data_IF_251370472954
#
_entry.id   IF_251370472954
#
_cell.length_a   1.000
_cell.length_b   1.000
_cell.length_c   1.000
_cell.angle_alpha   90.00
_cell.angle_beta   90.00
_cell.angle_gamma   90.00
#
_symmetry.space_group_name_H-M   'P 1'
#
loop_
_entity.id
_entity.type
_entity.pdbx_description
1 polymer ?
#
# COMPACT_ATOMS: atom_id res chain seq x y z
N UNK A 1 11.60 -43.72 -50.34
CA UNK A 1 10.55 -42.77 -49.15
C UNK A 1 11.26 -41.50 -49.26
N UNK A 2 11.21 -40.13 -49.75
CA UNK A 2 11.97 -39.20 -49.97
C UNK A 2 11.27 -38.30 -48.36
N UNK A 3 12.62 -38.04 -47.96
CA UNK A 3 12.43 -37.28 -46.68
C UNK A 3 12.81 -35.88 -47.31
N UNK A 4 11.41 -34.74 -46.83
CA UNK A 4 11.42 -33.79 -47.26
C UNK A 4 12.07 -33.09 -46.15
N UNK A 5 13.56 -32.02 -47.11
CA UNK A 5 14.62 -31.56 -45.94
C UNK A 5 13.97 -30.27 -45.89
N UNK A 6 13.85 -29.77 -44.89
CA UNK A 6 13.72 -27.95 -43.96
C UNK A 6 14.33 -26.95 -45.23
N UNK A 7 14.19 -26.36 -45.47
CA UNK A 7 14.71 -24.91 -46.25
C UNK A 7 15.03 -24.13 -45.00
N UNK A 8 16.19 -23.58 -45.39
CA UNK A 8 16.88 -22.36 -44.75
C UNK A 8 15.99 -21.46 -44.40
N UNK A 9 15.60 -21.02 -45.48
CA UNK A 9 14.63 -19.95 -45.56
C UNK A 9 12.98 -20.46 -44.48
N UNK A 10 12.16 -21.42 -44.78
CA UNK A 10 11.37 -21.67 -43.73
C UNK A 10 12.03 -22.05 -42.60
N UNK A 11 13.47 -22.30 -41.98
CA UNK A 11 13.66 -22.26 -40.44
C UNK A 11 13.82 -20.02 -40.21
N UNK A 12 14.08 -19.85 -40.89
CA UNK A 12 14.47 -18.25 -40.87
C UNK A 12 13.24 -17.55 -40.78
N UNK A 13 12.24 -18.08 -41.26
CA UNK A 13 11.04 -17.36 -40.91
C UNK A 13 10.05 -17.38 -39.94
N UNK A 14 10.53 -18.78 -39.07
CA UNK A 14 9.57 -19.36 -38.36
C UNK A 14 10.37 -18.46 -37.26
N UNK A 15 11.96 -18.60 -36.96
CA UNK A 15 12.32 -17.86 -36.05
C UNK A 15 12.07 -15.79 -35.70
N UNK A 16 12.23 -15.54 -36.90
CA UNK A 16 11.27 -14.25 -37.19
C UNK A 16 10.55 -14.18 -36.60
N UNK A 17 9.45 -14.80 -36.96
CA UNK A 17 7.67 -14.73 -36.41
C UNK A 17 8.04 -14.64 -34.56
N UNK A 18 8.84 -15.81 -34.28
CA UNK A 18 8.72 -16.46 -32.72
C UNK A 18 9.44 -15.19 -32.18
N UNK A 19 10.27 -13.99 -32.53
CA UNK A 19 11.28 -12.87 -32.00
C UNK A 19 9.89 -11.89 -31.92
N UNK A 20 9.40 -11.15 -33.51
CA UNK A 20 8.15 -10.46 -33.19
C UNK A 20 7.05 -10.68 -31.74
N UNK A 21 7.08 -11.89 -31.91
CA UNK A 21 5.93 -12.47 -31.09
C UNK A 21 6.44 -12.29 -29.56
N UNK A 22 7.52 -12.60 -29.10
CA UNK A 22 8.20 -13.00 -27.58
C UNK A 22 8.93 -11.34 -27.82
N UNK A 23 8.82 -10.39 -28.36
CA UNK A 23 8.95 -9.17 -28.11
C UNK A 23 8.10 -8.15 -27.67
N UNK A 24 6.87 -8.57 -28.49
CA UNK A 24 5.77 -7.87 -28.16
C UNK A 24 4.86 -8.23 -26.48
N UNK A 25 5.37 -9.63 -25.87
CA UNK A 25 4.96 -10.34 -24.35
C UNK A 25 5.63 -9.54 -23.45
N UNK A 26 6.85 -9.39 -23.81
CA UNK A 26 8.35 -8.88 -22.79
C UNK A 26 7.59 -7.20 -22.42
N UNK A 27 7.26 -6.77 -22.97
CA UNK A 27 6.55 -5.37 -23.08
C UNK A 27 5.56 -5.57 -22.33
N UNK A 28 4.83 -6.18 -22.68
CA UNK A 28 3.19 -6.53 -21.88
C UNK A 28 3.24 -6.99 -20.55
N UNK A 29 4.37 -8.23 -19.91
CA UNK A 29 4.40 -9.17 -18.64
C UNK A 29 5.09 -7.61 -17.99
N UNK A 30 5.94 -5.99 -18.39
CA UNK A 30 6.65 -5.66 -17.47
C UNK A 30 5.42 -4.93 -17.23
N UNK A 31 4.25 -4.21 -17.73
CA UNK A 31 3.13 -3.37 -17.63
C UNK A 31 2.30 -4.37 -16.74
N UNK A 32 2.10 -5.64 -16.71
CA UNK A 32 1.23 -6.33 -15.95
C UNK A 32 2.08 -6.28 -14.39
N UNK A 33 3.30 -6.52 -14.51
CA UNK A 33 4.00 -6.50 -13.07
C UNK A 33 3.71 -5.47 -12.24
N UNK A 34 3.78 -3.95 -12.55
CA UNK A 34 3.67 -3.26 -12.36
C UNK A 34 2.36 -2.65 -11.59
N UNK A 35 1.13 -3.08 -12.66
CA UNK A 35 -0.08 -3.08 -11.89
C UNK A 35 -0.33 -3.96 -11.14
N UNK A 36 0.08 -4.93 -10.96
CA UNK A 36 0.29 -5.72 -9.78
C UNK A 36 0.77 -5.42 -8.65
N UNK A 37 1.95 -4.84 -8.82
CA UNK A 37 2.38 -3.60 -7.51
C UNK A 37 1.40 -2.69 -7.24
N UNK A 38 0.83 -1.97 -7.86
CA UNK A 38 -0.64 -1.11 -7.85
C UNK A 38 -1.18 -1.72 -6.84
N UNK A 39 -1.77 -2.76 -7.53
CA UNK A 39 -3.09 -3.18 -6.87
C UNK A 39 -2.54 -3.88 -4.97
N UNK A 40 -1.43 -4.93 -5.23
CA UNK A 40 -0.79 -4.65 -4.13
C UNK A 40 -0.45 -3.67 -2.74
N UNK A 41 -0.24 -2.44 -3.51
CA UNK A 41 -0.31 -1.19 -2.54
C UNK A 41 -2.03 -0.64 -1.99
N UNK A 42 -2.53 -0.65 -2.75
CA UNK A 42 -3.65 -0.28 -2.74
C UNK A 42 -4.81 -1.84 -1.78
N UNK A 43 -4.77 -2.55 -1.98
CA UNK A 43 -4.87 -3.64 -1.03
C UNK A 43 -4.85 -3.11 -0.02
N UNK A 44 -3.07 -3.30 0.44
CA UNK A 44 -2.63 -2.94 1.69
C UNK A 44 -2.90 -1.86 2.79
N UNK A 45 -3.16 -0.48 2.18
CA UNK A 45 -4.06 0.47 2.33
C UNK A 45 -4.98 0.67 2.62
N UNK A 46 -6.10 -0.61 1.17
CA UNK A 46 -7.26 -0.21 2.00
C UNK A 46 -7.88 -1.17 3.39
N UNK A 47 -6.94 -2.62 3.77
CA UNK A 47 -6.75 -3.29 4.69
C UNK A 47 -6.27 -2.55 5.67
N UNK A 48 -5.11 -1.67 5.69
CA UNK A 48 -4.87 -0.81 7.21
C UNK A 48 -5.93 -0.03 7.12
N UNK A 49 -6.90 0.74 6.51
CA UNK A 49 -7.93 1.10 6.74
C UNK A 49 -9.12 1.02 7.62
N UNK A 50 -9.66 -0.76 7.05
CA UNK A 50 -10.01 -1.50 7.36
C UNK A 50 -9.79 -2.09 8.98
N UNK A 51 -8.55 -2.35 9.33
CA UNK A 51 -7.80 -2.65 10.32
C UNK A 51 -7.62 -1.83 11.29
N UNK A 52 -7.73 -0.35 11.37
CA UNK A 52 -7.68 1.03 12.19
C UNK A 52 -9.30 1.17 12.32
N UNK A 53 -10.01 0.71 11.83
CA UNK A 53 -11.08 0.79 12.37
C UNK A 53 -11.83 0.18 12.75
N UNK A 54 -11.28 -1.02 12.74
CA UNK A 54 -11.36 -2.25 13.25
C UNK A 54 -10.89 -2.19 14.91
N UNK A 55 -9.62 -1.98 15.21
CA UNK A 55 -9.08 -1.09 16.44
C UNK A 55 -9.82 0.10 17.30
N UNK A 56 -10.28 1.02 16.36
CA UNK A 56 -11.11 1.81 16.75
C UNK A 56 -12.75 1.07 17.63
N UNK A 57 -13.02 0.74 16.83
CA UNK A 57 -14.38 -0.81 17.50
C UNK A 57 -13.83 -1.07 18.95
N UNK A 58 -12.94 -1.88 19.02
CA UNK A 58 -12.61 -2.88 19.71
C UNK A 58 -12.11 -1.69 21.18
N UNK A 59 -11.41 -0.81 20.63
CA UNK A 59 -10.66 0.41 21.99
C UNK A 59 -11.36 1.42 22.29
N UNK A 60 -11.98 2.19 21.23
CA UNK A 60 -12.79 3.39 21.32
C UNK A 60 -12.14 4.43 21.42
N UNK A 61 -10.58 4.49 21.00
CA UNK A 61 -9.88 5.07 20.34
C UNK A 61 -8.65 5.13 19.05
N UNK A 62 -8.37 5.90 18.40
CA UNK A 62 -7.54 5.99 17.52
C UNK A 62 -6.03 5.57 17.93
N UNK A 63 -5.51 5.19 17.30
CA UNK A 63 -3.55 4.82 17.74
C UNK A 63 -2.87 5.88 18.01
N UNK A 64 -2.42 6.11 19.27
CA UNK A 64 -1.72 7.57 20.15
C UNK A 64 0.12 6.94 19.17
N UNK A 65 0.57 7.69 18.27
CA UNK A 65 1.77 7.21 17.77
C UNK A 65 2.45 8.33 18.35
N UNK A 66 3.74 8.12 19.33
CA UNK A 66 4.68 8.76 19.59
C UNK A 66 4.44 10.02 19.85
N UNK A 67 3.56 10.64 20.86
CA UNK A 67 4.02 12.07 21.55
C UNK A 67 3.32 13.48 20.65
N UNK A 68 2.39 13.00 20.04
CA UNK A 68 2.16 13.76 18.64
C UNK A 68 0.42 14.56 20.18
N UNK A 69 0.50 15.71 19.95
CA UNK A 69 -0.72 16.70 21.01
C UNK A 69 -2.24 15.97 19.87
N UNK A 70 -3.25 15.95 20.63
CA UNK A 70 -4.72 15.81 19.06
C UNK A 70 -4.88 16.96 18.21
N UNK A 71 -4.61 18.47 18.83
CA UNK A 71 -4.17 19.48 17.74
C UNK A 71 -3.57 19.37 16.28
N UNK A 72 -2.09 18.29 16.87
CA UNK A 72 -1.34 17.85 15.88
C UNK A 72 -1.37 17.22 14.74
N UNK A 73 -2.59 16.46 15.16
CA UNK A 73 -2.86 15.10 14.70
C UNK A 73 -3.87 15.39 13.66
N UNK A 74 -4.77 16.50 13.50
CA UNK A 74 -5.64 16.78 12.54
C UNK A 74 -4.97 17.68 11.24
N UNK A 75 -3.66 18.08 11.34
CA UNK A 75 -3.09 18.44 9.92
C UNK A 75 -2.27 17.80 9.20
N UNK A 76 -1.25 16.92 10.08
CA UNK A 76 -0.64 16.40 9.75
C UNK A 76 -0.69 14.92 8.88
N UNK A 77 -0.41 14.36 8.29
CA UNK A 77 -0.49 12.30 7.78
C UNK A 77 0.67 11.67 9.02
N UNK A 78 0.21 11.06 9.67
CA UNK A 78 0.55 10.15 10.51
C UNK A 78 1.83 9.03 9.80
N UNK A 79 2.83 8.46 9.96
CA UNK A 79 3.60 7.87 9.38
C UNK A 79 3.18 5.99 10.21
N UNK A 80 3.05 5.29 9.46
CA UNK A 80 2.82 3.71 9.89
C UNK A 80 4.01 3.50 10.55
N UNK A 81 4.85 3.65 11.23
CA UNK A 81 5.98 3.37 11.73
C UNK A 81 5.88 2.10 12.15
N UNK A 82 6.97 1.06 12.86
CA UNK A 82 7.31 0.23 13.10
C UNK A 82 6.41 -0.12 14.69
N UNK A 83 6.22 0.90 15.64
CA UNK A 83 5.70 0.75 16.57
C UNK A 83 3.82 0.41 16.27
N UNK A 84 3.39 1.30 15.68
CA UNK A 84 1.95 1.01 15.05
C UNK A 84 1.44 -0.17 14.11
N UNK A 85 2.63 -0.76 13.31
CA UNK A 85 2.32 -1.44 12.97
C UNK A 85 2.39 -2.81 13.85
N UNK A 86 3.67 -3.13 14.66
CA UNK A 86 3.31 -3.90 15.63
C UNK A 86 2.33 -3.75 16.19
N UNK A 87 1.49 -3.09 16.73
CA UNK A 87 0.30 -2.39 17.45
C UNK A 87 -0.61 -3.18 16.64
N UNK A 88 -0.54 -2.94 15.38
CA UNK A 88 -1.97 -3.52 14.55
C UNK A 88 -1.95 -4.88 14.42
N UNK A 89 -0.28 -5.81 14.26
CA UNK A 89 -0.51 -6.98 14.19
C UNK A 89 -0.17 -8.08 15.32
N UNK A 90 -0.98 -6.84 16.47
CA UNK A 90 -1.19 -8.08 18.12
C UNK A 90 0.52 -8.53 18.88
N UNK A 91 1.92 -7.78 18.34
CA UNK A 91 2.98 -8.03 18.54
C UNK A 91 2.68 -6.88 19.74
N UNK A 92 4.01 -7.38 20.49
CA UNK A 92 5.00 -6.79 21.68
C UNK A 92 5.03 -5.31 21.61
N UNK A 93 3.71 -4.66 21.94
CA UNK A 93 4.31 -2.88 21.66
C UNK A 93 4.03 -2.36 22.95
N UNK A 94 5.46 -1.36 22.66
CA UNK A 94 6.44 -0.87 23.81
C UNK A 94 5.21 -0.05 24.67
N UNK A 95 4.14 0.06 24.19
CA UNK A 95 3.27 1.66 25.11
C UNK A 95 1.88 0.45 25.54
N UNK A 96 1.99 -0.46 25.27
CA UNK A 96 0.28 -1.59 26.04
C UNK A 96 -0.84 -1.06 25.28
N UNK A 97 -1.18 -0.22 23.93
CA UNK A 97 -1.46 0.09 23.47
C UNK A 97 -2.68 -0.99 22.62
N UNK A 98 -2.05 -2.44 22.36
CA UNK A 98 -3.49 -3.35 21.98
C UNK A 98 -3.03 -4.39 23.60
N UNK A 99 -3.34 -4.12 24.58
CA UNK A 99 -3.74 -5.03 25.83
C UNK A 99 -3.80 -6.38 25.57
N UNK A 100 -5.59 -6.61 24.57
CA UNK A 100 -5.42 -7.47 24.15
C UNK A 100 -4.85 -8.82 23.08
N UNK A 101 -3.71 -8.22 22.89
CA UNK A 101 -2.57 -8.21 21.54
C UNK A 101 -3.72 -9.37 20.55
N UNK A 102 -4.67 -8.50 20.00
CA UNK A 102 -5.83 -8.87 19.04
C UNK A 102 -4.77 -8.36 17.51
N UNK A 103 -4.53 -9.21 16.74
CA UNK A 103 -3.90 -9.38 15.48
C UNK A 103 -5.04 -8.53 14.18
N UNK A 104 -4.81 -7.20 14.31
CA UNK A 104 -5.74 -6.43 13.58
C UNK A 104 -5.43 -6.25 11.63
N UNK A 105 -4.49 -6.51 11.43
CA UNK A 105 -3.46 -6.55 9.98
C UNK A 105 -1.92 -7.82 10.12
N UNK A 106 -1.40 -8.11 9.34
CA UNK A 106 -0.62 -8.53 8.76
C UNK A 106 0.49 -7.96 7.54
N UNK A 107 1.46 -7.02 8.19
CA UNK A 107 2.27 -6.82 7.10
C UNK A 107 3.43 -7.42 6.24
N UNK A 108 2.91 -7.26 4.98
CA UNK A 108 4.22 -8.78 4.58
C UNK A 108 5.20 -8.31 4.10
N UNK A 109 5.55 -6.92 4.26
CA UNK A 109 7.19 -6.28 3.33
C UNK A 109 7.26 -5.12 4.18
N UNK A 110 8.43 -5.36 5.20
CA UNK A 110 8.98 -4.38 6.16
C UNK A 110 10.06 -3.72 5.30
N UNK A 111 11.24 -3.00 6.03
CA UNK A 111 12.31 -2.33 5.87
C UNK A 111 12.94 -2.83 6.89
N UNK A 112 14.45 -2.75 6.97
CA UNK A 112 15.12 -3.09 7.90
C UNK A 112 14.85 -2.68 9.44
N UNK A 113 14.02 -1.34 9.61
CA UNK A 113 13.73 -1.05 10.69
C UNK A 113 12.53 -2.08 11.32
N UNK A 114 11.93 -2.87 10.50
CA UNK A 114 10.56 -3.41 10.55
C UNK A 114 9.11 -2.45 10.34
N UNK A 115 9.69 -1.03 9.76
CA UNK A 115 8.37 -0.30 8.95
C UNK A 115 7.98 -1.13 7.80
N UNK A 116 6.69 -1.19 8.04
CA UNK A 116 5.79 -1.70 6.55
C UNK A 116 6.18 -0.71 5.35
N UNK A 117 6.23 -1.35 4.59
CA UNK A 117 6.65 -0.69 3.48
C UNK A 117 5.77 -1.54 2.02
N UNK A 118 6.01 -0.73 0.97
CA UNK A 118 5.25 -0.62 -0.52
C UNK A 118 5.94 -1.74 -1.10
N UNK A 119 5.36 -2.41 -2.41
CA UNK A 119 6.38 -2.47 -3.26
C UNK A 119 7.41 -1.92 -4.14
N UNK A 120 7.89 -0.60 -3.69
CA UNK A 120 8.71 0.55 -4.12
C UNK A 120 9.51 0.55 -3.02
N UNK A 121 9.35 0.57 -1.71
CA UNK A 121 9.64 0.32 -0.50
C UNK A 121 9.55 1.99 -0.64
N UNK A 122 8.41 2.71 0.13
CA UNK A 122 7.74 3.79 0.29
C UNK A 122 6.93 3.37 1.47
N UNK A 123 6.88 4.53 2.34
CA UNK A 123 6.55 3.47 3.42
C UNK A 123 4.43 4.01 3.68
N UNK A 124 3.98 3.67 4.27
CA UNK A 124 2.34 3.92 4.41
C UNK A 124 1.99 4.94 5.30
N UNK A 125 0.84 5.89 5.18
CA UNK A 125 0.54 7.13 5.92
C UNK A 125 -0.91 6.63 6.19
N UNK A 126 -1.33 7.06 7.61
CA UNK A 126 -2.65 7.40 8.13
C UNK A 126 -3.11 8.48 7.94
N UNK A 127 -4.37 8.69 8.40
CA UNK A 127 -5.21 10.75 8.74
C UNK A 127 -6.15 9.52 9.27
N UNK A 128 -6.43 10.47 10.48
CA UNK A 128 -7.93 10.09 11.26
C UNK A 128 -8.28 11.14 11.39
N UNK A 129 -10.02 10.85 11.76
CA UNK A 129 -10.76 12.40 12.06
C UNK A 129 -11.18 12.02 13.68
N UNK A 130 -10.00 13.14 14.04
CA UNK A 130 -9.82 13.68 15.70
C UNK A 130 -11.34 14.76 15.92
N UNK A 131 -11.80 15.15 14.86
CA UNK A 131 -13.27 16.09 15.77
C UNK A 131 -14.59 15.08 15.32
N UNK A 132 -14.20 14.21 14.93
CA UNK A 132 -15.44 13.37 15.03
C UNK A 132 -16.47 13.43 13.83
N UNK A 133 -16.28 14.24 13.20
CA UNK A 133 -17.09 14.86 12.64
C UNK A 133 -17.68 13.98 10.89
N UNK A 134 -17.20 13.10 10.92
CA UNK A 134 -17.03 11.77 9.78
C UNK A 134 -16.01 12.47 9.12
N UNK A 135 -15.00 13.22 8.82
CA UNK A 135 -14.79 14.27 7.81
C UNK A 135 -13.18 14.60 7.73
N UNK A 136 -12.49 13.30 6.83
CA UNK A 136 -10.57 14.28 6.65
C UNK A 136 -11.00 15.14 5.44
N UNK A 137 -10.25 16.72 6.74
CA UNK A 137 -10.27 17.72 5.67
C UNK A 137 -8.66 17.56 4.97
N UNK A 138 -8.52 18.15 3.71
CA UNK A 138 -7.02 18.19 3.42
C UNK A 138 -6.55 19.03 4.19
N UNK A 139 -5.25 17.92 4.77
CA UNK A 139 -4.01 18.78 5.13
C UNK A 139 -3.18 20.31 4.76
N UNK A 140 -2.55 20.38 5.41
CA UNK A 140 -1.13 21.80 4.70
C UNK A 140 -0.52 21.13 3.93
N UNK A 141 0.00 21.63 3.16
CA UNK A 141 0.38 21.07 1.79
C UNK A 141 0.34 20.30 0.97
N UNK A 142 0.96 19.45 0.18
CA UNK A 142 0.67 18.88 -0.48
C UNK A 142 -0.12 17.22 -0.33
N UNK A 143 0.35 16.73 0.82
CA UNK A 143 0.04 15.49 0.97
C UNK A 143 -1.63 15.52 0.83
N UNK A 144 -2.36 14.07 0.65
CA UNK A 144 -3.63 14.12 0.13
C UNK A 144 -4.14 13.57 1.44
N UNK A 145 -5.78 13.80 1.77
CA UNK A 145 -6.64 13.90 0.29
C UNK A 145 -6.22 15.57 -0.08
N UNK A 146 -6.83 15.88 -1.72
CA UNK A 146 -6.71 16.70 -2.20
C UNK A 146 -8.52 17.57 -2.52
N UNK A 147 -8.97 16.70 -1.35
CA UNK A 147 -10.30 17.52 -1.00
C UNK A 147 -11.24 16.23 0.37
N UNK A 148 -11.80 16.87 0.74
CA UNK A 148 -12.79 16.53 2.07
C UNK A 148 -13.35 15.16 1.41
N UNK A 149 -12.78 14.05 2.47
CA UNK A 149 -13.34 12.67 2.47
C UNK A 149 -14.00 12.63 3.57
N UNK A 150 -15.28 12.03 3.35
CA UNK A 150 -16.24 11.47 4.42
C UNK A 150 -15.95 10.32 4.46
N UNK A 151 -14.90 9.93 5.53
CA UNK A 151 -14.85 8.49 6.19
C UNK A 151 -13.86 8.74 7.67
N UNK A 152 -13.96 7.99 8.89
CA UNK A 152 -13.14 8.19 9.83
C UNK A 152 -11.94 8.22 9.86
N UNK A 153 -11.26 7.44 8.80
CA UNK A 153 -9.84 7.11 8.81
C UNK A 153 -9.66 6.94 7.35
N UNK A 154 -8.16 7.50 6.59
CA UNK A 154 -7.87 6.88 5.72
C UNK A 154 -6.16 6.71 5.21
N UNK A 155 -6.03 5.49 4.61
CA UNK A 155 -5.03 5.49 4.38
C UNK A 155 -4.01 5.12 3.01
N UNK A 156 -2.65 5.78 2.94
CA UNK A 156 -2.57 6.26 1.49
C UNK A 156 -0.98 5.50 1.67
N UNK A 157 -0.38 5.64 0.58
CA UNK A 157 1.36 4.88 0.34
C UNK A 157 1.22 5.66 -0.94
N UNK A 158 2.54 5.99 -1.49
CA UNK A 158 3.76 6.68 -2.68
C UNK A 158 3.78 5.40 -3.81
N UNK A 159 3.58 5.51 -4.86
CA UNK A 159 4.13 4.73 -5.89
C UNK A 159 4.88 5.20 -6.62
N UNK A 160 5.13 4.36 -7.62
CA UNK A 160 6.51 4.86 -8.57
C UNK A 160 7.05 6.22 -8.82
N UNK A 161 6.32 6.52 -9.35
CA UNK A 161 5.98 8.34 -9.80
C UNK A 161 5.56 9.27 -9.03
N UNK A 162 5.12 9.22 -7.85
CA UNK A 162 4.84 10.00 -6.33
C UNK A 162 3.28 10.28 -6.25
N UNK A 163 3.08 9.18 -7.44
CA UNK A 163 1.27 8.86 -7.53
C UNK A 163 0.91 8.22 -6.21
N UNK A 164 -0.40 9.32 -5.65
CA UNK A 164 -0.77 8.73 -4.19
C UNK A 164 -1.38 7.36 -4.60
N UNK A 165 -1.56 6.12 -4.05
CA UNK A 165 -2.01 4.81 -3.54
C UNK A 165 -3.37 5.14 -2.69
N UNK A 166 -4.36 5.49 -2.83
CA UNK A 166 -5.29 6.15 -1.49
C UNK A 166 -6.11 4.71 -1.27
N UNK A 167 -6.56 4.41 -0.16
CA UNK A 167 -7.83 3.50 0.13
C UNK A 167 -9.07 3.93 0.01
N UNK A 168 -9.06 5.04 -0.89
CA UNK A 168 -10.06 5.76 -0.72
C UNK A 168 -10.87 6.93 -2.22
N UNK A 169 -10.03 6.14 -3.34
CA UNK A 169 -9.61 5.91 -4.51
C UNK A 169 -10.49 4.86 -5.31
#
# INVERSE_FOLDING_TARGET
>A
MKRAAFTLIELLVVVAIIGVLASMLLVGVQRAREKAREVIAKTEASQLEISLKKYYQEYQRWPTVAGLQPDELEDEPVLVDKNLAAMLQGDNDRDNNNPKRLAFMEFKTTDSDGTPINPWRKNYYCKFDVDFDNQIRKGRGKDPPSSTVRRPVIAWSVGKNGKTIASWE
#
